data_IF_177324020727
#
_entry.id   IF_177324020727
#
_cell.length_a   1.000
_cell.length_b   1.000
_cell.length_c   1.000
_cell.angle_alpha   90.00
_cell.angle_beta   90.00
_cell.angle_gamma   90.00
#
_symmetry.space_group_name_H-M   'P 1'
#
loop_
_entity.id
_entity.type
_entity.pdbx_description
1 polymer ?
#
# COMPACT_ATOMS: atom_id res chain seq x y z
N UNK A 1 25.36 -39.89 7.47
CA UNK A 1 25.78 -38.15 7.22
C UNK A 1 25.18 -37.59 6.04
N UNK A 2 24.29 -37.07 6.36
CA UNK A 2 23.54 -36.40 5.09
C UNK A 2 23.99 -34.61 4.91
N UNK A 3 24.79 -34.54 3.63
CA UNK A 3 25.25 -33.25 3.43
C UNK A 3 24.32 -32.24 3.34
N UNK A 4 24.00 -31.81 3.96
CA UNK A 4 22.90 -30.24 3.91
C UNK A 4 23.60 -29.43 2.87
N UNK A 5 23.18 -29.46 1.60
CA UNK A 5 23.07 -28.36 0.38
C UNK A 5 23.34 -27.19 0.73
N UNK A 6 23.90 -26.19 1.28
CA UNK A 6 23.79 -25.02 1.55
C UNK A 6 23.87 -24.39 0.29
N UNK A 7 22.74 -24.32 -0.12
CA UNK A 7 22.76 -23.16 -1.28
C UNK A 7 23.48 -21.73 -1.10
N UNK A 8 24.44 -21.59 -1.77
CA UNK A 8 24.55 -19.93 -1.56
C UNK A 8 24.47 -19.65 -2.36
N UNK A 9 23.24 -18.15 -1.12
CA UNK A 9 22.41 -17.31 -1.71
C UNK A 9 22.77 -16.13 -2.24
N UNK A 10 23.07 -16.09 -3.87
CA UNK A 10 23.74 -15.37 -4.18
C UNK A 10 23.12 -14.03 -4.23
N UNK A 11 24.48 -12.78 -4.24
CA UNK A 11 23.62 -11.34 -3.40
C UNK A 11 22.98 -10.53 -4.41
N UNK A 12 22.84 -11.28 -5.95
CA UNK A 12 22.02 -11.00 -7.10
C UNK A 12 20.48 -10.88 -6.44
N UNK A 13 20.16 -11.93 -5.58
CA UNK A 13 18.52 -12.19 -5.33
C UNK A 13 17.75 -11.35 -4.68
N UNK A 14 18.52 -10.44 -3.94
CA UNK A 14 18.46 -9.18 -3.35
C UNK A 14 17.91 -7.87 -4.58
N UNK A 15 18.39 -8.04 -5.25
CA UNK A 15 18.35 -7.15 -6.30
C UNK A 15 17.08 -7.25 -7.31
N UNK A 16 16.56 -6.28 -7.89
CA UNK A 16 15.05 -6.43 -8.62
C UNK A 16 15.24 -4.89 -9.48
N UNK A 17 15.13 -4.99 -10.97
CA UNK A 17 14.72 -4.42 -11.53
C UNK A 17 13.39 -3.74 -11.72
N UNK A 18 13.14 -2.45 -11.30
CA UNK A 18 11.69 -1.93 -11.83
C UNK A 18 11.38 -1.15 -13.09
N UNK A 19 10.81 -1.38 -13.79
CA UNK A 19 10.74 -0.43 -14.96
C UNK A 19 9.42 0.02 -14.80
N UNK A 20 9.35 1.70 -14.86
CA UNK A 20 8.33 1.83 -15.08
C UNK A 20 7.67 2.50 -16.38
N UNK A 21 6.84 2.26 -17.04
CA UNK A 21 6.50 2.75 -18.15
C UNK A 21 5.38 4.16 -18.19
N UNK A 22 4.87 3.91 -17.12
CA UNK A 22 3.63 4.98 -16.63
C UNK A 22 3.55 5.46 -15.55
N UNK A 23 3.59 6.46 -15.40
CA UNK A 23 3.40 7.88 -13.99
C UNK A 23 2.56 8.42 -13.88
N UNK A 24 1.13 8.34 -13.88
CA UNK A 24 0.18 9.39 -13.99
C UNK A 24 -0.69 9.34 -12.43
N UNK A 25 -1.04 10.37 -12.07
CA UNK A 25 -1.93 10.65 -10.43
C UNK A 25 -1.20 9.52 -9.33
N UNK A 26 0.15 9.91 -9.55
CA UNK A 26 0.85 8.86 -8.46
C UNK A 26 0.57 7.45 -8.34
N UNK A 27 -0.09 6.68 -9.91
CA UNK A 27 0.02 5.87 -10.16
C UNK A 27 1.27 5.00 -11.17
N UNK A 28 1.46 4.03 -10.32
CA UNK A 28 3.03 3.75 -11.50
C UNK A 28 2.67 2.04 -12.44
N UNK A 29 2.72 1.98 -13.42
CA UNK A 29 2.74 0.79 -13.88
C UNK A 29 4.68 0.37 -14.48
N UNK A 30 4.53 -1.19 -14.61
CA UNK A 30 5.65 -1.28 -15.53
C UNK A 30 5.96 -2.65 -15.50
N UNK A 31 7.20 -3.33 -15.12
CA UNK A 31 7.87 -4.80 -15.02
C UNK A 31 8.55 -4.79 -14.14
N UNK A 32 8.68 -5.97 -13.14
CA UNK A 32 9.21 -6.30 -12.03
C UNK A 32 10.66 -7.42 -12.89
N UNK A 33 11.40 -6.78 -12.65
CA UNK A 33 12.32 -8.05 -13.16
C UNK A 33 13.63 -8.63 -11.51
N UNK A 34 13.63 -9.63 -11.48
CA UNK A 34 14.60 -10.22 -10.78
C UNK A 34 16.07 -10.85 -10.84
N UNK A 35 16.84 -10.63 -9.87
CA UNK A 35 18.17 -10.92 -10.47
C UNK A 35 18.75 -10.28 -11.72
N UNK A 36 17.94 -9.20 -12.67
CA UNK A 36 18.20 -8.98 -13.53
C UNK A 36 17.92 -9.96 -15.10
N UNK A 37 17.16 -10.95 -14.51
CA UNK A 37 16.60 -12.15 -15.63
C UNK A 37 15.71 -11.97 -16.20
N UNK A 38 15.13 -12.27 -17.28
CA UNK A 38 13.60 -12.59 -17.44
C UNK A 38 13.12 -14.13 -17.19
N UNK A 39 11.83 -13.85 -17.30
CA UNK A 39 10.45 -13.27 -17.34
C UNK A 39 10.55 -12.99 -16.39
N UNK A 40 10.50 -11.56 -16.96
CA UNK A 40 9.75 -9.97 -16.08
C UNK A 40 8.26 -10.20 -15.27
N UNK A 41 7.31 -9.76 -14.43
CA UNK A 41 6.46 -8.98 -14.16
C UNK A 41 5.35 -8.36 -14.25
N UNK A 42 4.55 -8.08 -14.93
CA UNK A 42 4.21 -7.13 -15.50
C UNK A 42 3.20 -6.61 -13.97
N UNK A 43 3.54 -5.21 -13.51
CA UNK A 43 2.04 -4.82 -12.43
C UNK A 43 1.67 -3.44 -12.89
N UNK A 44 0.51 -3.61 -12.71
CA UNK A 44 -0.36 -2.10 -13.00
C UNK A 44 -0.79 -1.37 -12.06
N UNK A 45 -0.15 -1.77 -10.38
CA UNK A 45 -0.25 -0.62 -9.33
C UNK A 45 0.78 -0.96 -8.56
N UNK A 46 1.10 -0.06 -7.53
CA UNK A 46 2.51 0.11 -6.24
C UNK A 46 2.17 -1.53 -6.00
N UNK A 47 0.76 -1.21 -5.62
CA UNK A 47 0.22 -2.25 -4.48
C UNK A 47 0.68 -3.87 -5.10
N UNK A 48 0.27 -3.90 -6.46
CA UNK A 48 0.83 -5.23 -7.11
C UNK A 48 2.68 -5.72 -7.34
N UNK A 49 2.97 -4.73 -6.92
CA UNK A 49 4.29 -4.65 -7.25
C UNK A 49 4.87 -5.14 -5.58
N UNK A 50 4.75 -4.55 -4.69
CA UNK A 50 4.79 -4.99 -3.20
C UNK A 50 4.60 -6.57 -3.55
N UNK A 51 3.21 -6.59 -3.61
CA UNK A 51 2.74 -8.25 -3.17
C UNK A 51 4.17 -9.52 -4.06
N UNK A 52 4.09 -9.03 -5.03
CA UNK A 52 5.05 -10.05 -6.37
C UNK A 52 6.62 -10.04 -5.48
N UNK A 53 6.76 -8.67 -4.86
CA UNK A 53 7.81 -9.04 -4.18
C UNK A 53 8.13 -9.72 -3.31
N UNK A 54 7.65 -9.49 -2.38
CA UNK A 54 7.20 -9.99 -0.68
C UNK A 54 7.13 -11.78 -1.17
N UNK A 55 6.31 -11.69 -1.93
CA UNK A 55 6.30 -13.37 -2.76
C UNK A 55 7.72 -14.03 -3.08
N UNK A 56 8.55 -13.02 -3.96
CA UNK A 56 9.49 -13.46 -4.35
C UNK A 56 10.53 -13.54 -3.46
N UNK A 57 10.54 -12.78 -2.30
CA UNK A 57 11.71 -12.73 -0.94
C UNK A 57 11.08 -14.36 -0.56
N UNK A 58 9.93 -14.63 0.08
CA UNK A 58 9.39 -15.45 0.83
C UNK A 58 9.54 -16.74 0.34
N UNK A 59 9.37 -17.21 -1.10
CA UNK A 59 9.58 -18.12 -2.05
C UNK A 59 11.36 -18.41 -1.69
N UNK A 60 12.15 -17.41 -1.63
CA UNK A 60 13.62 -17.48 -1.47
C UNK A 60 13.81 -17.40 -0.33
N UNK A 61 13.25 -17.31 0.67
CA UNK A 61 13.99 -16.96 1.76
C UNK A 61 14.76 -15.99 2.23
N UNK A 62 15.06 -14.73 0.86
CA UNK A 62 16.10 -14.22 1.15
C UNK A 62 15.50 -12.81 0.40
N UNK A 63 16.07 -11.43 1.31
CA UNK A 63 16.11 -11.51 2.71
C UNK A 63 14.56 -12.30 3.50
N UNK A 64 15.35 -12.80 4.65
CA UNK A 64 14.43 -13.43 5.83
C UNK A 64 13.67 -12.31 6.00
N UNK A 65 12.24 -12.44 5.91
CA UNK A 65 11.00 -11.72 7.31
C UNK A 65 12.06 -11.88 8.70
N UNK A 66 12.02 -10.91 9.68
CA UNK A 66 12.34 -10.26 10.84
C UNK A 66 11.23 -11.10 11.45
N UNK A 67 9.72 -11.09 11.39
CA UNK A 67 8.53 -11.14 11.36
C UNK A 67 7.09 -11.17 10.45
N UNK A 68 6.57 -12.31 10.79
CA UNK A 68 5.30 -12.63 10.22
C UNK A 68 4.49 -11.36 9.87
N UNK A 69 4.02 -11.00 9.38
CA UNK A 69 3.11 -9.88 8.68
C UNK A 69 1.90 -10.52 9.45
N UNK A 70 1.20 -9.44 10.42
CA UNK A 70 -0.12 -9.53 10.65
C UNK A 70 -1.82 -9.70 10.05
N UNK A 71 -1.95 -9.89 10.26
CA UNK A 71 -3.56 -10.49 9.62
C UNK A 71 -4.82 -10.25 10.06
N UNK A 72 -5.90 -9.82 9.55
CA UNK A 72 -7.59 -9.75 10.60
C UNK A 72 -7.49 -11.38 10.59
N UNK A 73 -8.30 -11.99 11.65
CA UNK A 73 -8.81 -13.58 11.40
C UNK A 73 -9.71 -13.49 10.71
N UNK A 74 -9.11 -14.92 9.86
CA UNK A 74 -9.82 -15.78 9.22
C UNK A 74 -9.61 -15.22 7.56
N UNK A 75 -8.53 -14.13 7.33
CA UNK A 75 -8.33 -13.56 6.51
C UNK A 75 -6.86 -13.36 5.49
N UNK A 76 -6.91 -14.17 4.64
CA UNK A 76 -5.69 -14.40 3.83
C UNK A 76 -4.93 -13.40 3.03
N UNK A 77 -3.65 -13.39 2.60
CA UNK A 77 -2.97 -12.25 2.42
C UNK A 77 -3.40 -12.53 0.23
N UNK A 78 -3.73 -11.32 -0.09
CA UNK A 78 -3.88 -10.76 -1.57
C UNK A 78 -3.08 -12.36 -2.43
N UNK A 79 -3.86 -13.16 -3.46
CA UNK A 79 -3.17 -14.58 -4.20
C UNK A 79 -2.36 -13.41 -5.23
N UNK A 80 -1.00 -13.35 -5.41
CA UNK A 80 -0.42 -12.52 -6.26
C UNK A 80 -0.67 -13.19 -7.56
N UNK A 81 -1.38 -12.12 -8.73
CA UNK A 81 -1.29 -12.77 -10.11
C UNK A 81 -0.03 -12.25 -11.09
N UNK A 82 0.17 -13.37 -11.57
CA UNK A 82 1.69 -13.53 -12.12
C UNK A 82 1.12 -13.00 -13.39
N UNK A 83 1.66 -12.04 -13.99
CA UNK A 83 1.41 -11.95 -15.90
C UNK A 83 3.31 -11.89 -15.98
N UNK A 84 3.56 -12.64 -16.27
CA UNK A 84 4.65 -12.49 -17.28
C UNK A 84 5.19 -11.81 -18.69
N UNK A 85 6.33 -11.25 -18.60
CA UNK A 85 7.23 -10.21 -19.70
C UNK A 85 8.31 -11.41 -19.83
N UNK A 86 8.42 -11.77 -21.38
CA UNK A 86 9.71 -12.30 -21.50
C UNK A 86 11.09 -11.42 -22.52
N UNK A 87 10.33 -9.89 -22.83
CA UNK A 87 11.48 -9.25 -22.86
C UNK A 87 11.73 -8.34 -21.87
N UNK A 88 13.15 -8.24 -21.37
CA UNK A 88 13.73 -7.37 -20.99
C UNK A 88 14.09 -6.34 -21.15
N UNK A 89 13.36 -5.06 -20.59
CA UNK A 89 13.21 -3.51 -21.03
C UNK A 89 12.97 -2.58 -19.61
N UNK A 90 14.07 -1.91 -20.31
CA UNK A 90 13.94 -0.64 -19.30
C UNK A 90 12.58 -0.16 -19.41
N UNK A 91 12.17 0.87 -18.19
CA UNK A 91 11.24 1.94 -18.33
C UNK A 91 11.13 2.65 -18.85
N UNK A 92 9.87 3.22 -19.93
CA UNK A 92 9.96 4.28 -20.71
C UNK A 92 10.29 5.39 -19.92
N UNK A 93 9.86 5.76 -18.79
CA UNK A 93 9.82 6.93 -17.98
C UNK A 93 11.04 7.00 -16.37
N UNK A 94 11.30 5.84 -16.32
CA UNK A 94 12.30 5.33 -15.23
C UNK A 94 12.19 4.06 -15.14
N UNK A 95 13.69 4.04 -14.60
CA UNK A 95 14.59 2.47 -14.46
C UNK A 95 14.83 2.55 -12.82
N UNK A 96 14.28 1.64 -12.18
CA UNK A 96 14.84 1.83 -10.41
C UNK A 96 15.67 0.25 -10.36
N UNK A 97 16.96 0.16 -9.57
CA UNK A 97 17.34 -0.80 -9.10
C UNK A 97 17.18 -0.73 -8.04
N UNK A 98 16.59 -1.74 -7.13
CA UNK A 98 15.98 -1.76 -5.93
C UNK A 98 16.93 -3.08 -4.97
N UNK A 99 17.79 -2.86 -3.87
CA UNK A 99 18.74 -3.61 -3.05
C UNK A 99 18.01 -3.66 -1.63
N UNK A 100 17.15 -4.51 -1.91
CA UNK A 100 16.59 -4.94 -0.34
C UNK A 100 17.81 -5.84 0.34
N UNK A 101 17.94 -5.20 1.69
CA UNK A 101 19.32 -5.65 2.53
C UNK A 101 18.78 -6.01 3.53
N UNK A 102 17.24 -5.94 4.25
CA UNK A 102 16.76 -6.28 5.42
C UNK A 102 15.29 -6.22 5.03
N UNK A 103 14.58 -7.03 5.92
CA UNK A 103 13.11 -7.04 6.22
C UNK A 103 12.78 -6.81 7.45
N UNK A 104 13.27 -5.76 8.17
CA UNK A 104 13.11 -5.57 9.82
C UNK A 104 11.20 -4.54 9.83
N UNK A 105 10.57 -5.05 11.00
CA UNK A 105 9.80 -3.96 12.00
C UNK A 105 9.06 -4.34 10.32
N UNK A 106 8.77 -5.08 10.08
CA UNK A 106 7.08 -5.25 8.81
C UNK A 106 7.55 -4.31 7.87
N UNK A 107 8.61 -4.33 7.22
CA UNK A 107 8.97 -3.09 6.11
C UNK A 107 10.55 -3.98 5.21
N UNK A 108 10.81 -2.92 4.12
CA UNK A 108 12.26 -3.27 3.64
C UNK A 108 13.02 -2.08 3.86
N UNK A 109 14.42 -2.22 4.34
CA UNK A 109 15.84 -1.52 4.15
C UNK A 109 16.24 -1.93 3.24
N UNK A 110 17.31 -1.11 2.41
CA UNK A 110 18.23 -1.27 1.70
C UNK A 110 18.42 0.28 0.61
N UNK A 111 19.04 -0.22 -0.68
CA UNK A 111 19.04 1.10 -1.39
C UNK A 111 18.21 1.55 -2.72
N UNK A 112 18.03 2.14 -3.53
CA UNK A 112 17.73 2.51 -4.25
C UNK A 112 17.87 3.57 -5.61
N UNK A 113 18.32 3.05 -7.07
CA UNK A 113 19.32 3.54 -7.68
C UNK A 113 18.28 4.33 -8.64
N UNK A 114 18.35 5.12 -8.98
CA UNK A 114 17.80 5.77 -10.41
C UNK A 114 18.67 5.48 -11.37
N UNK A 115 18.39 4.53 -12.35
CA UNK A 115 19.44 4.35 -13.68
C UNK A 115 19.66 5.86 -14.70
N UNK A 116 18.44 6.56 -14.69
CA UNK A 116 18.75 6.92 -15.88
C UNK A 116 19.48 9.08 -15.08
N UNK A 117 19.05 8.78 -13.88
CA UNK A 117 19.65 9.60 -13.04
C UNK A 117 20.92 9.74 -12.39
N UNK A 118 21.68 8.76 -12.60
CA UNK A 118 22.65 7.94 -11.67
C UNK A 118 23.04 8.54 -10.43
N UNK A 119 21.71 8.06 -9.96
CA UNK A 119 21.26 8.54 -7.97
C UNK A 119 21.32 7.04 -7.93
N UNK A 120 21.60 7.30 -6.22
CA UNK A 120 21.69 6.13 -5.37
C UNK A 120 21.14 6.58 -4.06
N UNK A 121 20.13 6.14 -3.19
CA UNK A 121 19.72 6.89 -2.01
C UNK A 121 19.47 5.55 -0.96
N UNK A 122 19.86 5.72 0.05
CA UNK A 122 19.51 4.22 0.88
C UNK A 122 17.68 4.90 1.79
N UNK A 123 17.02 3.79 1.79
CA UNK A 123 15.92 3.91 2.60
C UNK A 123 15.46 3.04 3.74
N UNK A 124 15.48 3.40 4.65
CA UNK A 124 14.75 2.26 5.97
C UNK A 124 13.38 1.90 6.13
N UNK A 125 12.97 1.95 5.02
CA UNK A 125 11.22 1.79 5.02
C UNK A 125 10.96 2.06 3.80
N UNK A 126 9.35 0.92 2.91
CA UNK A 126 8.62 0.82 2.22
C UNK A 126 8.29 2.18 2.07
N UNK A 127 7.77 3.17 2.69
CA UNK A 127 7.25 4.86 2.82
C UNK A 127 8.30 5.62 2.92
N UNK A 128 9.62 5.16 3.00
CA UNK A 128 11.06 6.33 2.01
C UNK A 128 11.00 6.02 1.20
N UNK A 129 11.21 4.65 0.44
CA UNK A 129 11.33 4.27 -0.72
C UNK A 129 10.14 5.10 -1.82
N UNK A 130 8.77 4.81 -1.81
CA UNK A 130 7.92 5.68 -1.97
C UNK A 130 7.99 7.02 -2.51
N UNK A 131 8.17 7.60 -1.19
CA UNK A 131 8.49 9.36 -1.35
C UNK A 131 9.55 9.58 -2.12
N UNK A 132 10.91 8.68 -1.98
CA UNK A 132 11.96 8.64 -2.77
C UNK A 132 11.59 8.59 -4.57
N UNK A 133 10.66 7.45 -4.96
CA UNK A 133 10.07 7.31 -6.11
C UNK A 133 8.87 8.48 -6.70
N UNK A 134 8.41 9.19 -5.59
CA UNK A 134 7.64 10.06 -6.05
C UNK A 134 7.82 11.77 -6.09
N UNK A 135 9.11 11.96 -5.32
CA UNK A 135 9.62 13.07 -5.86
C UNK A 135 10.41 13.12 -7.22
N UNK A 136 11.16 11.96 -7.10
CA UNK A 136 11.59 11.35 -9.04
C UNK A 136 11.11 12.31 -10.19
N UNK A 137 9.41 11.94 -9.84
CA UNK A 137 8.51 12.09 -10.80
C UNK A 137 7.83 13.79 -10.57
N UNK A 138 7.37 13.87 -9.41
CA UNK A 138 6.81 15.50 -9.07
C UNK A 138 7.73 16.56 -9.02
N UNK A 139 9.06 16.10 -8.73
CA UNK A 139 9.84 17.27 -8.19
C UNK A 139 10.17 17.60 -6.83
N UNK A 140 8.43 17.56 -6.29
CA UNK A 140 8.55 18.11 -4.73
C UNK A 140 9.31 17.26 -3.31
N UNK A 141 9.55 18.18 -2.76
CA UNK A 141 10.76 17.83 -1.72
C UNK A 141 9.52 18.06 -0.36
N UNK A 142 9.88 17.40 0.20
CA UNK A 142 9.05 16.93 1.69
C UNK A 142 9.26 18.59 2.95
N UNK A 143 8.13 19.34 2.53
CA UNK A 143 8.01 20.06 3.67
C UNK A 143 7.78 19.22 5.30
N UNK A 144 8.69 20.10 5.59
CA UNK A 144 8.11 19.73 7.08
C UNK A 144 7.36 20.03 8.23
N UNK A 145 6.28 20.16 8.06
CA UNK A 145 5.25 20.23 9.31
C UNK A 145 5.16 20.03 10.23
N UNK A 146 4.76 20.76 10.78
CA UNK A 146 4.05 20.52 12.61
C UNK A 146 2.99 19.42 12.54
N UNK A 147 3.23 18.43 13.65
CA UNK A 147 1.40 16.99 13.68
C UNK A 147 0.88 17.69 14.16
N UNK A 148 0.10 17.75 13.10
CA UNK A 148 -1.52 18.28 13.34
C UNK A 148 -2.68 16.97 13.95
N UNK A 149 -2.52 15.98 13.74
CA UNK A 149 -3.22 14.68 14.00
C UNK A 149 -2.46 13.70 14.32
N UNK A 150 -2.91 12.24 14.71
CA UNK A 150 -2.39 10.68 14.89
C UNK A 150 -3.71 10.22 14.22
N UNK A 151 -5.08 10.32 13.98
CA UNK A 151 -6.26 9.90 13.64
C UNK A 151 -6.35 10.11 12.36
N UNK A 152 -7.10 9.16 11.59
CA UNK A 152 -7.88 9.17 10.74
C UNK A 152 -8.67 8.25 9.98
N UNK A 153 -9.83 8.68 9.09
CA UNK A 153 -10.62 7.17 8.74
C UNK A 153 -10.14 7.33 7.39
N UNK A 154 -9.86 5.89 6.87
CA UNK A 154 -9.52 5.81 5.01
C UNK A 154 -10.66 4.90 4.98
N UNK A 155 -11.74 5.53 3.74
CA UNK A 155 -12.56 5.37 3.12
C UNK A 155 -12.24 4.69 1.82
N UNK A 156 -12.56 3.47 1.40
CA UNK A 156 -12.24 2.88 0.07
C UNK A 156 -13.56 2.66 -0.70
N UNK A 157 -13.46 3.33 -1.76
CA UNK A 157 -14.59 3.14 -2.57
C UNK A 157 -14.28 1.99 -4.10
N UNK A 158 -13.50 1.76 -4.05
CA UNK A 158 -12.80 0.86 -5.90
C UNK A 158 -11.82 0.53 -5.38
N UNK A 159 -11.43 -0.86 -5.90
CA UNK A 159 -10.34 -1.60 -5.90
C UNK A 159 -9.92 -2.47 -6.71
N UNK A 160 -9.25 -2.46 -8.11
CA UNK A 160 -9.16 -2.91 -9.01
C UNK A 160 -7.50 -3.30 -9.45
N UNK A 161 -7.06 -4.66 -9.25
CA UNK A 161 -5.63 -4.90 -9.80
C UNK A 161 -4.69 -4.00 -8.89
N UNK A 162 -5.18 -4.08 -7.34
CA UNK A 162 -4.12 -3.35 -6.65
C UNK A 162 -4.41 -2.13 -6.44
N UNK A 163 -4.96 -1.28 -7.75
CA UNK A 163 -5.33 -0.10 -7.54
C UNK A 163 -6.74 0.41 -6.86
N UNK A 164 -6.21 0.82 -5.60
CA UNK A 164 -7.16 1.49 -4.13
C UNK A 164 -7.34 2.84 -4.65
N UNK A 165 -8.89 3.28 -4.40
CA UNK A 165 -9.24 4.79 -4.46
C UNK A 165 -10.01 4.94 -3.27
N UNK A 166 -10.29 6.24 -2.76
CA UNK A 166 -10.94 6.49 -1.44
C UNK A 166 -10.67 8.10 -0.96
N UNK A 167 -10.87 8.23 -0.25
CA UNK A 167 -10.11 9.42 1.08
C UNK A 167 -9.74 9.47 2.54
N UNK A 168 -8.79 10.05 2.72
CA UNK A 168 -8.75 9.78 4.18
C UNK A 168 -9.02 11.72 4.48
N UNK A 169 -9.39 10.99 5.97
CA UNK A 169 -10.00 11.72 6.19
C UNK A 169 -9.96 12.21 7.67
N UNK A 170 -9.98 13.20 8.76
CA UNK A 170 -9.88 13.51 10.01
C UNK A 170 -11.49 14.30 10.43
N UNK A 171 -12.38 14.26 11.00
CA UNK A 171 -13.57 14.71 11.07
C UNK A 171 -12.98 15.94 11.83
N UNK A 172 -11.94 15.71 13.36
CA UNK A 172 -11.87 16.60 14.34
C UNK A 172 -11.06 17.85 13.88
N UNK A 173 -10.08 18.18 12.56
CA UNK A 173 -9.83 19.21 11.74
C UNK A 173 -10.28 19.80 10.13
N UNK A 174 -11.82 19.29 10.36
CA UNK A 174 -12.45 19.39 8.97
C UNK A 174 -11.69 19.11 7.84
N UNK A 175 -10.92 18.05 7.87
CA UNK A 175 -10.07 18.12 6.58
C UNK A 175 -10.27 16.18 6.20
N UNK A 176 -10.18 16.57 4.57
CA UNK A 176 -10.49 15.13 4.22
C UNK A 176 -9.83 15.80 2.68
N UNK A 177 -9.17 14.19 2.14
CA UNK A 177 -8.23 14.47 1.28
C UNK A 177 -8.54 12.96 0.20
N UNK A 178 -8.81 12.99 -1.15
CA UNK A 178 -8.93 12.22 -2.17
C UNK A 178 -7.34 11.29 -1.99
N UNK A 179 -7.61 10.17 -2.53
CA UNK A 179 -6.01 9.36 -2.61
C UNK A 179 -6.26 8.44 -3.94
N UNK A 180 -5.76 8.15 -4.96
CA UNK A 180 -5.57 6.91 -5.97
C UNK A 180 -4.08 6.35 -5.94
N UNK A 181 -4.35 5.15 -5.48
CA UNK A 181 -2.86 4.08 -5.20
C UNK A 181 -2.18 3.87 -4.07
N UNK A 182 -1.25 3.08 -3.88
CA UNK A 182 -0.70 3.43 -2.53
C UNK A 182 0.45 4.88 -2.46
N UNK A 183 1.01 5.02 -3.32
CA UNK A 183 1.65 6.43 -3.53
C UNK A 183 0.87 7.82 -3.16
N UNK A 184 -0.41 7.64 -3.25
CA UNK A 184 -1.52 9.05 -3.24
C UNK A 184 -1.72 8.78 -1.66
N UNK A 185 -2.06 7.22 -1.47
CA UNK A 185 -2.45 6.74 0.11
C UNK A 185 -1.48 7.68 0.65
N UNK A 186 -0.01 7.01 0.63
CA UNK A 186 0.89 7.66 1.18
C UNK A 186 0.85 8.99 1.43
N UNK A 187 0.48 9.88 0.35
CA UNK A 187 0.60 11.58 0.07
C UNK A 187 -0.32 12.00 0.84
N UNK A 188 -1.64 11.31 1.33
CA UNK A 188 -2.77 11.54 1.22
C UNK A 188 -3.00 11.38 2.83
N UNK A 189 -1.86 10.84 3.44
CA UNK A 189 -1.59 10.63 4.88
C UNK A 189 -0.39 11.31 5.59
N UNK A 190 0.36 12.20 4.70
CA UNK A 190 1.48 12.50 4.91
C UNK A 190 0.82 14.00 5.25
N UNK A 191 0.39 14.27 4.64
CA UNK A 191 -0.38 15.59 4.31
C UNK A 191 -1.22 15.79 5.42
N UNK A 192 -2.33 14.13 5.87
CA UNK A 192 -2.96 14.73 7.17
C UNK A 192 -2.24 14.94 8.86
N UNK A 193 -1.25 14.00 8.37
CA UNK A 193 0.06 14.33 9.59
C UNK A 193 1.16 15.03 9.93
N UNK A 194 1.30 15.62 9.25
CA UNK A 194 2.43 16.44 8.77
C UNK A 194 1.88 18.02 7.80
N UNK A 195 1.11 18.33 7.60
CA UNK A 195 0.63 19.77 7.01
C UNK A 195 0.34 20.73 8.13
N UNK A 196 1.18 21.61 8.88
CA UNK A 196 1.18 22.63 9.60
C UNK A 196 0.14 23.33 8.65
N UNK A 197 -1.04 23.88 9.51
CA UNK A 197 -1.85 24.93 9.01
C UNK A 197 -0.93 26.20 9.00
N UNK A 198 -0.98 26.51 7.44
CA UNK A 198 -0.44 27.35 6.62
C UNK A 198 -0.67 29.04 7.68
N UNK A 199 -0.07 29.51 8.05
CA UNK A 199 -0.06 30.85 8.54
C UNK A 199 -0.78 31.46 7.60
N UNK A 200 -2.07 31.91 8.06
CA UNK A 200 -3.07 32.41 7.88
C UNK A 200 -4.38 32.58 8.70
N UNK A 201 -4.00 31.99 10.02
CA UNK A 201 -5.43 32.56 11.32
C UNK A 201 -4.60 32.52 12.43
N UNK A 202 -4.85 33.35 13.12
CA UNK A 202 -4.52 33.81 14.85
C UNK A 202 -4.76 32.62 15.41
N UNK A 203 -3.43 31.96 16.45
CA UNK A 203 -3.30 30.64 17.46
C UNK A 203 -4.71 30.92 18.62
N UNK A 204 -5.54 29.75 17.64
CA UNK A 204 -6.41 29.40 18.23
C UNK A 204 -6.46 27.88 18.49
N UNK A 205 -6.69 27.30 19.33
CA UNK A 205 -6.56 25.73 19.48
C UNK A 205 -7.53 25.12 18.38
N UNK A 206 -7.54 24.35 18.04
CA UNK A 206 -8.08 23.31 17.23
C UNK A 206 -9.62 22.83 18.07
N UNK A 207 -9.19 23.27 19.03
CA UNK A 207 -10.62 23.24 19.70
C UNK A 207 -12.06 23.81 19.55
N UNK A 208 -12.75 23.45 18.60
CA UNK A 208 -13.78 24.17 18.66
C UNK A 208 -14.52 24.45 17.14
N UNK A 209 -13.53 23.73 16.09
CA UNK A 209 -14.20 23.67 14.59
C UNK A 209 -15.35 23.16 14.73
N UNK A 210 -16.54 24.07 13.97
CA UNK A 210 -17.61 23.50 13.84
C UNK A 210 -17.35 22.39 12.31
N UNK A 211 -17.97 20.86 12.99
CA UNK A 211 -17.66 19.90 11.76
C UNK A 211 -19.08 20.17 10.73
N UNK A 212 -18.50 20.12 9.22
CA UNK A 212 -19.44 20.51 8.81
C UNK A 212 -20.65 19.09 8.58
N UNK A 213 -22.01 19.32 8.30
CA UNK A 213 -22.94 17.96 7.97
C UNK A 213 -22.50 17.48 6.64
N UNK A 214 -21.73 18.10 5.82
CA UNK A 214 -20.88 17.11 4.38
C UNK A 214 -20.24 16.63 5.18
N UNK A 215 -18.97 17.16 5.87
CA UNK A 215 -17.99 16.20 6.41
C UNK A 215 -18.20 14.84 7.66
N UNK A 216 -19.36 15.34 8.33
CA UNK A 216 -19.77 14.29 9.00
C UNK A 216 -20.57 13.16 8.65
N UNK A 217 -21.32 13.54 7.28
CA UNK A 217 -22.02 12.17 6.74
C UNK A 217 -21.42 11.62 5.72
N UNK A 218 -20.05 12.22 5.43
CA UNK A 218 -19.74 11.38 4.40
C UNK A 218 -18.14 10.49 5.59
N UNK A 219 -18.21 10.97 6.29
CA UNK A 219 -17.92 10.15 7.66
C UNK A 219 -18.49 8.92 8.19
N UNK A 220 -19.52 9.03 8.56
CA UNK A 220 -20.87 8.00 8.58
C UNK A 220 -20.99 7.20 7.85
N UNK A 221 -20.90 7.86 6.26
CA UNK A 221 -21.43 6.75 5.50
C UNK A 221 -20.12 5.46 4.87
N UNK A 222 -18.91 6.39 5.27
CA UNK A 222 -17.68 5.28 5.02
C UNK A 222 -17.29 5.29 3.43
N UNK A 223 -16.57 4.01 3.14
CA UNK A 223 -15.94 3.72 1.79
C UNK A 223 -17.25 2.83 1.16
N UNK A 224 -17.29 2.45 0.10
CA UNK A 224 -18.30 1.31 -0.17
C UNK A 224 -17.43 0.02 -0.37
N UNK A 225 -16.04 0.06 -0.69
CA UNK A 225 -15.36 -1.59 0.18
C UNK A 225 -14.89 -1.84 1.33
N UNK A 226 -14.60 -0.82 1.66
CA UNK A 226 -14.70 -0.63 3.11
C UNK A 226 -13.52 0.30 3.92
N UNK A 227 -13.82 0.48 5.60
CA UNK A 227 -13.83 1.39 5.80
C UNK A 227 -13.00 1.09 7.11
N UNK A 228 -11.75 1.90 7.20
CA UNK A 228 -10.45 1.77 8.71
C UNK A 228 -10.10 2.99 9.27
N UNK A 229 -10.14 2.79 10.30
CA UNK A 229 -9.77 3.72 11.24
C UNK A 229 -8.72 3.27 11.87
N UNK A 230 -7.99 4.36 11.46
CA UNK A 230 -5.96 4.10 11.33
C UNK A 230 -5.73 5.33 12.62
N UNK A 231 -5.11 4.74 13.63
CA UNK A 231 -4.55 5.92 15.39
C UNK A 231 -2.86 5.33 15.05
N UNK A 232 -2.04 6.62 14.42
CA UNK A 232 -0.72 6.33 14.68
C UNK A 232 -0.32 6.79 16.34
N UNK A 233 0.51 5.82 16.72
CA UNK A 233 1.48 6.04 17.71
C UNK A 233 2.59 6.16 17.73
N UNK A 234 3.26 5.60 16.69
CA UNK A 234 4.79 6.33 16.53
C UNK A 234 5.07 6.09 15.38
N UNK A 235 6.40 6.93 15.10
CA UNK A 235 6.71 7.45 13.75
C UNK A 235 8.82 7.68 13.59
N UNK A 236 8.91 5.75 13.53
CA UNK A 236 10.17 5.62 13.62
C UNK A 236 10.67 4.68 12.76
N UNK A 237 12.20 4.99 11.86
CA UNK A 237 12.35 4.45 10.89
C UNK A 237 12.28 4.46 9.56
N UNK A 238 11.50 6.16 9.31
CA UNK A 238 10.64 6.54 8.38
C UNK A 238 9.28 5.73 7.67
N UNK A 239 9.03 4.87 8.34
CA UNK A 239 7.86 4.33 8.62
C UNK A 239 6.82 5.06 9.93
N UNK A 240 5.67 4.40 9.94
CA UNK A 240 4.26 4.68 10.75
C UNK A 240 3.47 3.54 11.19
N UNK A 241 3.73 3.78 11.99
CA UNK A 241 3.58 2.01 13.56
C UNK A 241 1.98 2.71 14.26
N UNK A 242 1.04 1.79 14.50
CA UNK A 242 0.03 1.48 15.30
C UNK A 242 -0.99 0.75 14.98
N UNK A 243 -2.38 1.15 14.98
CA UNK A 243 -3.51 0.43 15.18
C UNK A 243 -4.60 0.61 14.18
N UNK A 244 -5.04 -0.37 13.14
CA UNK A 244 -6.03 -0.07 11.88
C UNK A 244 -7.20 -0.79 12.67
N UNK A 245 -8.44 -0.31 12.44
CA UNK A 245 -9.55 -0.81 13.33
C UNK A 245 -10.26 -0.76 12.18
N UNK A 246 -10.71 -2.42 11.47
CA UNK A 246 -11.71 -2.39 9.96
C UNK A 246 -13.05 -2.32 10.33
N UNK A 247 -13.84 -0.96 10.27
CA UNK A 247 -15.11 -0.96 10.62
C UNK A 247 -16.94 -1.99 10.53
N UNK A 248 -16.02 -2.63 9.71
CA UNK A 248 -17.69 -3.01 8.97
C UNK A 248 -17.01 -4.97 9.93
N UNK A 249 -16.08 -5.14 10.25
CA UNK A 249 -15.93 -6.17 10.92
C UNK A 249 -15.89 -6.23 12.41
N UNK A 250 -15.50 -4.84 13.08
CA UNK A 250 -15.02 -4.58 13.97
C UNK A 250 -13.63 -4.67 14.76
N UNK A 251 -13.18 -5.71 13.37
CA UNK A 251 -11.55 -6.21 14.38
C UNK A 251 -10.66 -5.62 14.56
N UNK A 252 -9.47 -4.94 15.46
CA UNK A 252 -8.58 -4.58 15.58
C UNK A 252 -7.10 -5.01 15.19
N UNK A 253 -5.93 -4.78 14.29
CA UNK A 253 -5.05 -5.09 14.61
C UNK A 253 -3.90 -3.86 14.77
N UNK A 254 -2.72 -4.42 15.24
CA UNK A 254 -1.29 -3.44 15.24
C UNK A 254 -0.62 -3.28 14.16
N UNK A 255 -0.31 -3.20 13.34
CA UNK A 255 0.65 -2.40 12.56
C UNK A 255 2.08 -1.96 12.52
N UNK A 256 2.91 -2.64 12.33
CA UNK A 256 4.68 -2.05 12.49
C UNK A 256 5.32 -1.55 11.44
N UNK A 257 4.67 -0.99 10.60
CA UNK A 257 5.21 0.06 9.32
C UNK A 257 3.96 0.12 8.31
N UNK A 258 4.18 1.05 7.41
CA UNK A 258 3.79 1.48 6.40
C UNK A 258 3.00 -0.09 5.24
N UNK A 259 4.09 -0.68 5.10
CA UNK A 259 4.13 -1.88 4.44
C UNK A 259 2.83 -3.26 5.06
N UNK A 260 3.17 -3.16 6.13
CA UNK A 260 1.91 -3.77 7.27
C UNK A 260 1.04 -3.65 6.83
N UNK A 261 0.16 -1.92 7.24
CA UNK A 261 -1.08 -1.53 7.30
C UNK A 261 -1.53 -1.47 5.93
N UNK A 262 -1.06 -1.45 4.60
CA UNK A 262 -1.44 -1.44 3.15
C UNK A 262 -1.70 -2.83 2.79
N UNK A 263 -0.70 -3.98 3.99
CA UNK A 263 -1.39 -5.34 3.65
C UNK A 263 -2.27 -5.73 4.09
N UNK A 264 -2.60 -5.57 5.11
CA UNK A 264 -4.26 -5.12 5.97
C UNK A 264 -5.42 -4.90 4.89
N UNK A 265 -4.98 -3.73 4.79
CA UNK A 265 -5.95 -3.35 3.38
C UNK A 265 -6.17 -4.40 2.55
N UNK A 266 -4.96 -4.52 1.97
CA UNK A 266 -5.32 -5.43 0.79
C UNK A 266 -5.86 -6.13 0.98
N UNK A 267 -5.84 -7.33 2.28
CA UNK A 267 -5.83 -8.87 2.49
C UNK A 267 -7.95 -8.52 2.82
N UNK A 268 -7.92 -7.48 3.89
CA UNK A 268 -9.26 -7.24 4.00
C UNK A 268 -10.37 -6.62 2.70
N UNK A 269 -9.65 -6.23 1.79
CA UNK A 269 -10.70 -5.61 0.33
C UNK A 269 -10.77 -7.03 -0.55
N UNK A 270 -9.71 -8.04 -0.26
CA UNK A 270 -9.99 -9.49 -1.14
C UNK A 270 -11.11 -10.45 -0.26
N UNK A 271 -11.02 -10.35 0.73
CA UNK A 271 -11.84 -11.17 1.57
C UNK A 271 -13.92 -10.78 1.18
N UNK A 272 -13.81 -9.35 0.80
CA UNK A 272 -15.23 -9.07 0.61
C UNK A 272 -15.64 -9.10 -1.44
N UNK A 273 -14.48 -9.29 -1.48
CA UNK A 273 -14.19 -9.59 -3.33
C UNK A 273 -15.51 -11.34 -3.03
N UNK A 274 -14.49 -12.23 -2.54
CA UNK A 274 -15.34 -13.85 -2.27
C UNK A 274 -16.42 -13.80 -1.81
N UNK A 275 -16.92 -12.77 -0.74
CA UNK A 275 -18.06 -12.63 0.07
C UNK A 275 -19.30 -12.25 -1.16
N UNK A 276 -18.98 -11.23 -1.67
CA UNK A 276 -20.05 -11.06 -2.78
C UNK A 276 -19.94 -11.45 -4.26
N UNK A 277 -18.95 -12.03 -4.36
CA UNK A 277 -18.99 -12.95 -5.54
C UNK A 277 -19.52 -14.66 -5.59
N UNK A 278 -19.83 -14.75 -3.51
CA UNK A 278 -20.52 -16.10 -3.53
C UNK A 278 -22.18 -15.47 -3.23
N UNK A 279 -22.46 -14.46 -2.23
CA UNK A 279 -24.00 -13.90 -3.23
C UNK A 279 -24.39 -13.69 -4.28
N UNK A 280 -23.80 -12.94 -4.99
CA UNK A 280 -24.30 -12.87 -6.18
C UNK A 280 -24.31 -14.49 -7.37
N UNK A 281 -23.28 -15.96 -7.03
CA UNK A 281 -23.81 -16.75 -7.34
C UNK A 281 -24.99 -17.16 -6.75
N UNK A 282 -25.59 -17.41 -5.41
CA UNK A 282 -26.48 -18.01 -5.11
C UNK A 282 -28.03 -17.12 -5.50
N UNK A 283 -27.81 -15.98 -5.31
CA UNK A 283 -28.65 -14.99 -6.40
C UNK A 283 -28.89 -15.67 -7.56
N UNK A 284 -28.23 -16.14 -8.44
CA UNK A 284 -28.10 -16.29 -9.93
C UNK A 284 -28.92 -17.70 -9.92
N UNK A 285 -28.05 -18.49 -9.22
CA UNK A 285 -29.04 -19.84 -8.99
C UNK A 285 -30.41 -20.35 -8.64
N UNK A 286 -30.81 -19.27 -7.61
CA UNK A 286 -32.34 -19.34 -7.15
C UNK A 286 -32.94 -18.98 -7.98
N UNK A 287 -32.74 -18.20 -8.40
CA UNK A 287 -33.64 -17.14 -9.72
C UNK A 287 -33.85 -18.31 -10.76
N UNK A 288 -32.81 -18.95 -11.19
CA UNK A 288 -32.41 -20.45 -12.45
C UNK A 288 -33.74 -21.27 -11.79
N UNK A 289 -33.30 -21.82 -10.41
CA UNK A 289 -34.10 -22.90 -9.84
C UNK A 289 -35.64 -22.03 -9.76
N UNK A 290 -36.13 -21.12 -9.60
CA UNK A 290 -37.74 -20.48 -9.43
C UNK A 290 -38.16 -20.56 -10.73
N UNK A 291 -37.25 -20.13 -11.76
CA UNK A 291 -37.97 -20.33 -13.24
C UNK A 291 -38.10 -21.87 -13.74
N UNK A 292 -37.79 -22.74 -13.10
CA UNK A 292 -37.58 -24.05 -13.87
C UNK A 292 -38.80 -24.68 -13.18
N UNK A 293 -39.27 -23.90 -11.92
CA UNK A 293 -40.45 -24.72 -11.01
C UNK A 293 -41.88 -23.74 -11.52
N UNK A 294 -41.77 -22.82 -12.11
CA UNK A 294 -42.74 -22.06 -12.87
C UNK A 294 -43.06 -22.42 -14.69
N UNK A 295 -42.68 -23.23 -14.99
CA UNK A 295 -42.66 -23.62 -16.63
C UNK A 295 -42.89 -25.27 -16.39
#
# INVERSE_FOLDING_TARGET
MSIAKMSMIHNSYRYFTISVDKYEDRCMKGVIYHAGKTPGIRYDSFLEMIIQMNRIFDSMSCPKQAMELRRFTGIEYPEPVIRECNRYQNGRLATFQIYVKFRYNASWQGDITWLEGEQTESFESLLQMLQMIDRIFTGQSEERGTRVTKICQIAINSCEKGLVTGRVQNAFINHLERFKGTIGLADAMVRLFEAGVGENDSGKSLEGKIISEETWDSYRLGGKEATFLIKILFREHSTWQGVIYWRETGEKQAFRSFLEMIMLIASALESGKEESEFEDRFTTTNNREKARMEG
#
